data_IF_344577272102
#
_entry.id   IF_344577272102
#
_cell.length_a   1.000
_cell.length_b   1.000
_cell.length_c   1.000
_cell.angle_alpha   90.00
_cell.angle_beta   90.00
_cell.angle_gamma   90.00
#
_symmetry.space_group_name_H-M   'P 1'
#
loop_
_entity.id
_entity.type
_entity.pdbx_description
1 polymer ?
#
# COMPACT_ATOMS: atom_id res chain seq x y z
N UNK A 1 54.07 90.46 5.46
CA UNK A 1 54.69 89.98 7.22
C UNK A 1 53.40 89.95 7.86
N UNK A 2 53.19 89.11 9.02
CA UNK A 2 52.21 88.65 9.66
C UNK A 2 50.85 88.89 9.83
N UNK A 3 49.91 88.12 10.13
CA UNK A 3 49.95 86.77 11.36
C UNK A 3 48.41 86.23 10.96
N UNK A 4 47.61 85.39 10.94
CA UNK A 4 47.18 84.26 12.26
C UNK A 4 45.91 84.16 11.60
N UNK A 5 45.22 82.30 11.32
CA UNK A 5 44.12 82.24 12.41
C UNK A 5 43.88 80.97 11.84
N UNK A 6 44.41 80.11 13.01
CA UNK A 6 43.76 78.61 12.86
C UNK A 6 42.10 78.77 12.85
N UNK A 7 41.40 77.46 12.11
CA UNK A 7 40.63 76.84 12.91
C UNK A 7 40.22 75.68 12.56
N UNK A 8 41.38 74.49 13.49
CA UNK A 8 41.14 73.24 13.03
C UNK A 8 39.52 72.90 13.40
N UNK A 9 38.32 71.92 13.13
CA UNK A 9 37.33 71.74 13.14
C UNK A 9 37.79 69.71 13.54
N UNK A 10 38.04 70.12 15.03
CA UNK A 10 38.05 68.90 15.66
C UNK A 10 36.66 68.09 15.24
N UNK A 11 36.39 67.06 14.56
CA UNK A 11 35.44 66.38 14.76
C UNK A 11 35.73 65.18 15.54
N UNK A 12 34.39 64.97 16.48
CA UNK A 12 34.60 64.97 17.55
C UNK A 12 34.45 62.89 17.18
N UNK A 13 35.93 61.85 17.43
CA UNK A 13 35.87 60.57 16.95
C UNK A 13 35.11 60.31 18.56
N UNK A 14 33.93 60.20 18.98
CA UNK A 14 34.02 59.45 19.67
C UNK A 14 34.18 58.10 19.76
N UNK A 15 35.01 57.67 20.77
CA UNK A 15 35.67 56.11 20.56
C UNK A 15 34.46 55.47 21.09
N UNK A 16 33.46 54.32 20.08
CA UNK A 16 32.53 53.52 20.06
C UNK A 16 33.53 52.34 20.98
N UNK A 17 33.06 52.28 22.35
CA UNK A 17 33.03 51.43 23.23
C UNK A 17 32.94 50.33 23.06
N UNK A 18 33.63 49.32 22.94
CA UNK A 18 33.83 47.82 22.63
C UNK A 18 32.53 46.61 23.02
N UNK A 19 31.43 46.90 21.88
CA UNK A 19 29.98 46.09 22.39
C UNK A 19 30.33 44.93 22.91
N UNK A 20 29.67 44.87 24.39
CA UNK A 20 29.34 43.86 24.89
C UNK A 20 29.42 42.62 24.13
N UNK A 21 30.14 41.53 24.11
CA UNK A 21 29.62 40.66 23.89
C UNK A 21 28.48 39.82 23.35
N UNK A 22 27.93 40.18 24.86
CA UNK A 22 25.87 40.09 25.28
C UNK A 22 25.28 41.38 24.29
N UNK A 23 25.90 42.27 23.78
CA UNK A 23 24.93 43.23 22.81
C UNK A 23 25.33 42.51 21.44
N UNK A 24 26.31 41.84 21.04
CA UNK A 24 26.58 41.40 19.57
C UNK A 24 25.79 40.03 19.32
N UNK A 25 26.02 38.94 20.71
CA UNK A 25 24.94 37.98 20.55
C UNK A 25 23.48 38.36 20.22
N UNK A 26 23.07 39.68 21.02
CA UNK A 26 21.60 39.89 21.22
C UNK A 26 21.00 40.21 19.80
N UNK A 27 21.77 40.73 18.67
CA UNK A 27 21.83 41.09 17.55
C UNK A 27 21.63 40.30 16.74
N UNK A 28 22.16 39.11 16.84
CA UNK A 28 21.96 38.13 16.12
C UNK A 28 21.07 37.43 15.99
N UNK A 29 20.19 37.31 17.33
CA UNK A 29 19.74 36.11 17.45
C UNK A 29 18.12 36.60 16.65
N UNK A 30 17.62 37.43 16.14
CA UNK A 30 16.52 37.45 15.30
C UNK A 30 16.60 37.06 14.23
N UNK A 31 17.84 37.34 13.63
CA UNK A 31 18.14 36.62 12.27
C UNK A 31 18.56 35.18 11.79
N UNK A 32 18.62 34.72 13.38
CA UNK A 32 19.28 33.37 14.03
C UNK A 32 18.14 32.44 13.66
N UNK A 33 16.89 33.24 14.65
CA UNK A 33 15.86 32.32 14.48
C UNK A 33 15.01 32.21 13.26
N UNK A 34 15.35 33.58 12.27
CA UNK A 34 14.12 33.76 11.05
C UNK A 34 15.21 32.68 10.26
N UNK A 35 16.24 32.40 10.29
CA UNK A 35 17.36 31.18 9.67
C UNK A 35 16.73 29.78 9.94
N UNK A 36 16.62 29.79 10.98
CA UNK A 36 16.06 28.16 11.99
C UNK A 36 14.54 27.93 11.41
N UNK A 37 13.79 29.32 11.60
CA UNK A 37 11.96 28.99 10.94
C UNK A 37 12.13 28.98 9.12
N UNK A 38 13.27 29.30 8.51
CA UNK A 38 13.34 29.23 7.18
C UNK A 38 13.85 27.20 6.97
N UNK A 39 14.80 26.90 7.66
CA UNK A 39 15.13 25.85 7.98
C UNK A 39 14.14 24.61 8.22
N UNK A 40 13.37 25.09 9.21
CA UNK A 40 12.12 24.02 9.74
C UNK A 40 11.28 24.16 8.22
N UNK A 41 11.30 25.08 8.05
CA UNK A 41 9.97 25.20 6.81
C UNK A 41 10.19 24.35 5.17
N UNK A 42 11.61 24.35 5.15
CA UNK A 42 12.07 23.22 4.02
C UNK A 42 11.99 22.23 4.66
N UNK A 43 11.91 21.94 5.60
CA UNK A 43 12.21 20.53 5.97
C UNK A 43 10.63 20.16 6.57
N UNK A 44 9.34 20.66 6.65
CA UNK A 44 8.38 20.53 6.59
C UNK A 44 7.63 20.21 5.81
N UNK A 45 7.80 20.79 4.59
CA UNK A 45 7.61 20.64 3.20
C UNK A 45 7.76 19.20 2.59
N UNK A 46 9.34 18.99 2.95
CA UNK A 46 9.70 17.90 2.57
C UNK A 46 9.03 16.41 2.79
N UNK A 47 8.69 16.62 4.51
CA UNK A 47 8.04 15.86 5.37
C UNK A 47 6.42 15.66 3.93
N UNK A 48 5.99 16.74 4.19
CA UNK A 48 5.13 16.88 3.07
C UNK A 48 4.76 16.02 2.09
N UNK A 49 5.92 16.16 1.30
CA UNK A 49 5.97 15.62 -0.01
C UNK A 49 5.79 13.98 0.38
N UNK A 50 6.73 13.45 1.25
CA UNK A 50 7.26 12.42 1.66
C UNK A 50 5.64 11.58 1.98
N UNK A 51 4.87 12.24 2.60
CA UNK A 51 3.57 12.26 3.08
C UNK A 51 2.51 11.84 1.60
N UNK A 52 2.55 12.62 1.27
CA UNK A 52 2.04 12.59 -0.40
C UNK A 52 2.43 11.55 -1.32
N UNK A 53 3.65 11.05 -1.38
CA UNK A 53 3.91 10.17 -2.11
C UNK A 53 3.77 8.71 -1.23
N UNK A 54 4.04 8.69 -0.52
CA UNK A 54 3.05 7.54 0.50
C UNK A 54 1.65 6.89 0.24
N UNK A 55 0.89 8.30 0.34
CA UNK A 55 -0.55 8.53 0.03
C UNK A 55 -0.77 7.76 -1.40
N UNK A 56 -0.16 8.75 -2.42
CA UNK A 56 -0.05 8.04 -3.41
C UNK A 56 0.42 6.33 -3.80
N UNK A 57 0.96 6.05 -2.87
CA UNK A 57 1.45 4.73 -3.15
C UNK A 57 0.51 3.85 -2.70
N UNK A 58 -0.26 3.95 -1.31
CA UNK A 58 -1.27 3.43 -0.58
C UNK A 58 -2.22 3.43 -1.89
N UNK A 59 -3.05 4.60 -2.46
CA UNK A 59 -3.96 4.12 -3.69
C UNK A 59 -3.56 3.23 -4.78
N UNK A 60 -2.28 2.88 -5.07
CA UNK A 60 -2.00 2.10 -6.35
C UNK A 60 -2.38 0.93 -5.36
N UNK A 61 -1.65 0.41 -4.38
CA UNK A 61 -1.45 -0.89 -3.81
C UNK A 61 -3.14 -1.03 -3.26
N UNK A 62 -3.89 -0.04 -3.25
CA UNK A 62 -5.54 -0.68 -3.14
C UNK A 62 -6.26 -0.89 -4.71
N UNK A 63 -5.68 0.00 -5.67
CA UNK A 63 -6.34 -0.62 -7.03
C UNK A 63 -5.65 -2.04 -7.16
N UNK A 64 -4.19 -2.35 -6.63
CA UNK A 64 -4.15 -3.75 -7.17
C UNK A 64 -4.77 -5.04 -5.77
N UNK A 65 -5.10 -4.55 -4.81
CA UNK A 65 -6.05 -5.18 -3.86
C UNK A 65 -7.25 -5.23 -4.35
N UNK A 66 -7.31 -4.66 -4.88
CA UNK A 66 -9.38 -4.24 -5.13
C UNK A 66 -9.00 -5.23 -6.69
N UNK A 67 -7.96 -5.28 -7.63
CA UNK A 67 -7.55 -6.56 -8.89
C UNK A 67 -7.99 -8.01 -8.32
N UNK A 68 -6.91 -8.22 -6.87
CA UNK A 68 -7.18 -9.68 -7.00
C UNK A 68 -8.32 -9.97 -6.05
N UNK A 69 -8.96 -8.93 -5.81
CA UNK A 69 -9.94 -9.47 -4.80
C UNK A 69 -11.16 -9.41 -6.19
N UNK A 70 -11.11 -8.73 -6.98
CA UNK A 70 -11.99 -9.05 -8.38
C UNK A 70 -12.10 -10.64 -8.79
N UNK A 71 -10.81 -10.63 -8.98
CA UNK A 71 -10.26 -11.82 -9.78
C UNK A 71 -10.95 -13.17 -8.61
N UNK A 72 -10.28 -13.24 -7.60
CA UNK A 72 -10.79 -13.81 -6.59
C UNK A 72 -12.16 -14.04 -6.51
N UNK A 73 -12.88 -13.50 -6.61
CA UNK A 73 -14.83 -13.52 -6.80
C UNK A 73 -15.10 -13.80 -7.95
N UNK A 74 -14.36 -13.81 -9.16
CA UNK A 74 -14.92 -14.06 -10.22
C UNK A 74 -14.52 -15.60 -10.54
N UNK A 75 -13.32 -16.21 -10.23
CA UNK A 75 -12.59 -17.64 -10.32
C UNK A 75 -13.65 -18.80 -9.29
N UNK A 76 -14.14 -18.04 -8.17
CA UNK A 76 -15.36 -18.27 -7.25
C UNK A 76 -16.49 -18.62 -7.89
N UNK A 77 -16.93 -17.32 -8.53
CA UNK A 77 -18.41 -17.48 -9.54
C UNK A 77 -18.33 -18.52 -10.51
N UNK A 78 -16.92 -18.57 -10.97
CA UNK A 78 -16.39 -19.66 -12.29
C UNK A 78 -16.98 -20.80 -11.69
N UNK A 79 -16.00 -21.12 -10.05
CA UNK A 79 -16.23 -22.84 -9.55
C UNK A 79 -17.77 -22.72 -9.70
N UNK A 80 -18.20 -22.01 -9.07
CA UNK A 80 -19.84 -22.35 -8.69
C UNK A 80 -20.98 -23.04 -10.27
N UNK A 81 -20.31 -21.96 -10.75
CA UNK A 81 -21.02 -22.05 -12.40
C UNK A 81 -20.60 -23.77 -12.54
N UNK A 82 -18.83 -24.11 -12.69
CA UNK A 82 -18.46 -25.41 -13.13
C UNK A 82 -19.06 -26.41 -12.26
N UNK A 83 -19.54 -26.03 -10.93
CA UNK A 83 -20.27 -27.30 -9.95
C UNK A 83 -21.70 -27.10 -10.60
N UNK A 84 -22.40 -26.18 -10.57
CA UNK A 84 -23.72 -26.63 -11.15
C UNK A 84 -23.77 -27.15 -12.80
N UNK A 85 -22.83 -27.10 -13.30
CA UNK A 85 -23.05 -27.61 -14.59
C UNK A 85 -22.51 -29.29 -14.67
N UNK A 86 -21.70 -29.38 -13.83
CA UNK A 86 -21.20 -30.96 -13.81
C UNK A 86 -22.05 -31.87 -12.84
N UNK A 87 -23.30 -31.01 -11.89
CA UNK A 87 -24.18 -31.83 -11.19
C UNK A 87 -25.16 -31.94 -12.51
N UNK A 88 -25.62 -30.91 -13.16
CA UNK A 88 -26.86 -31.28 -14.42
C UNK A 88 -26.39 -32.20 -14.94
N UNK A 89 -24.77 -32.66 -15.56
CA UNK A 89 -24.74 -33.26 -16.96
C UNK A 89 -24.87 -34.65 -15.94
N UNK A 90 -24.11 -34.90 -14.73
CA UNK A 90 -24.01 -36.06 -14.17
C UNK A 90 -25.82 -36.16 -13.79
N UNK A 91 -27.05 -35.66 -13.36
CA UNK A 91 -28.19 -36.30 -13.39
C UNK A 91 -28.72 -36.71 -15.01
N UNK A 92 -28.23 -35.42 -16.12
CA UNK A 92 -28.66 -35.96 -17.49
C UNK A 92 -28.03 -37.57 -17.82
N UNK A 93 -26.26 -37.92 -17.23
CA UNK A 93 -25.73 -39.21 -17.24
C UNK A 93 -26.77 -40.19 -16.52
N UNK A 94 -28.24 -40.06 -15.59
CA UNK A 94 -28.08 -40.94 -14.94
C UNK A 94 -27.61 -41.67 -13.84
N UNK A 95 -26.53 -40.54 -13.72
CA UNK A 95 -25.66 -40.79 -12.48
C UNK A 95 -24.17 -42.20 -12.78
N UNK A 96 -24.15 -42.07 -14.47
CA UNK A 96 -23.56 -43.42 -14.95
C UNK A 96 -22.12 -42.57 -13.70
N UNK A 97 -21.12 -43.81 -14.22
CA UNK A 97 -19.39 -43.39 -13.87
C UNK A 97 -19.12 -42.95 -15.17
N UNK A 98 -18.39 -41.97 -14.82
CA UNK A 98 -17.59 -41.49 -15.44
C UNK A 98 -16.19 -42.56 -15.87
N UNK A 99 -16.16 -42.98 -17.28
CA UNK A 99 -15.18 -43.82 -17.73
C UNK A 99 -14.19 -43.28 -18.76
N UNK A 100 -12.77 -43.77 -18.47
CA UNK A 100 -11.69 -42.86 -19.34
C UNK A 100 -10.95 -44.55 -19.92
N UNK A 101 -11.86 -44.70 -20.79
CA UNK A 101 -11.29 -46.24 -21.53
C UNK A 101 -10.47 -45.83 -22.91
N UNK A 102 -10.75 -44.86 -23.35
CA UNK A 102 -9.86 -44.34 -24.57
C UNK A 102 -8.88 -43.49 -24.55
N UNK A 103 -7.65 -44.17 -24.34
CA UNK A 103 -6.60 -43.34 -24.11
C UNK A 103 -6.05 -42.00 -25.08
N UNK A 104 -5.91 -40.80 -24.86
CA UNK A 104 -5.28 -39.86 -26.08
C UNK A 104 -3.68 -40.46 -26.08
N UNK A 105 -3.46 -40.06 -27.53
CA UNK A 105 -1.98 -40.59 -28.03
C UNK A 105 -0.90 -39.66 -26.94
N UNK A 106 -1.55 -38.19 -27.13
CA UNK A 106 -0.83 -37.42 -26.59
C UNK A 106 -0.77 -37.48 -25.04
N UNK A 107 -1.34 -38.17 -24.10
CA UNK A 107 -1.58 -38.36 -22.59
C UNK A 107 -1.36 -39.24 -22.43
N UNK A 108 -0.28 -39.81 -22.79
CA UNK A 108 0.58 -41.52 -22.25
C UNK A 108 1.39 -41.49 -21.20
N UNK A 109 1.91 -39.88 -20.84
CA UNK A 109 2.96 -39.44 -19.61
C UNK A 109 2.88 -39.43 -18.40
N UNK A 110 3.42 -38.74 -18.07
CA UNK A 110 3.12 -38.90 -16.49
C UNK A 110 2.21 -38.66 -16.26
N UNK A 111 2.30 -36.82 -16.84
CA UNK A 111 1.13 -35.88 -16.67
C UNK A 111 -0.72 -36.20 -17.00
N UNK A 112 -0.61 -37.01 -18.10
CA UNK A 112 -1.63 -37.97 -17.93
C UNK A 112 -2.17 -39.04 -17.43
N UNK A 113 -1.05 -39.38 -16.60
CA UNK A 113 -1.51 -40.79 -15.75
C UNK A 113 -2.20 -39.86 -14.55
N UNK A 114 -1.37 -38.90 -14.35
CA UNK A 114 -1.89 -37.86 -12.91
C UNK A 114 -3.02 -37.08 -13.41
N UNK A 115 -3.60 -36.65 -14.30
CA UNK A 115 -4.41 -36.45 -15.28
C UNK A 115 -6.21 -37.49 -15.22
N UNK A 116 -5.74 -38.51 -15.68
CA UNK A 116 -6.45 -40.02 -15.62
C UNK A 116 -6.83 -39.71 -13.72
N UNK A 117 -5.82 -39.93 -12.89
CA UNK A 117 -6.21 -39.92 -11.09
C UNK A 117 -7.15 -38.50 -10.97
N UNK A 118 -6.91 -37.49 -11.63
CA UNK A 118 -7.78 -35.75 -11.24
C UNK A 118 -8.64 -36.54 -11.58
N UNK A 119 -8.97 -37.13 -12.56
CA UNK A 119 -10.85 -37.10 -13.41
C UNK A 119 -11.45 -37.97 -12.76
N UNK A 120 -10.70 -39.31 -12.24
CA UNK A 120 -11.26 -40.33 -11.57
C UNK A 120 -11.45 -40.82 -10.20
N UNK A 121 -10.69 -39.55 -9.54
CA UNK A 121 -10.62 -39.85 -7.90
C UNK A 121 -11.63 -38.69 -7.36
N UNK A 122 -12.37 -39.22 -6.00
CA UNK A 122 -12.93 -38.52 -5.61
C UNK A 122 -13.14 -38.77 -4.67
N UNK A 123 -13.63 -36.50 -3.78
CA UNK A 123 -13.43 -36.67 -2.68
C UNK A 123 -11.64 -35.78 -2.97
N UNK A 124 -10.94 -36.02 -1.72
CA UNK A 124 -10.00 -34.80 -1.51
C UNK A 124 -9.09 -35.26 -2.54
N UNK A 125 -8.76 -36.68 -2.83
CA UNK A 125 -7.72 -36.80 -4.32
C UNK A 125 -8.36 -36.99 -5.66
N UNK A 126 -8.76 -35.82 -5.42
CA UNK A 126 -9.97 -35.93 -7.09
C UNK A 126 -9.26 -34.60 -7.53
N UNK A 127 -8.85 -34.37 -8.76
CA UNK A 127 -8.46 -33.02 -9.02
C UNK A 127 -7.36 -32.43 -8.62
N UNK A 128 -7.00 -31.31 -8.87
CA UNK A 128 -6.06 -30.29 -8.14
C UNK A 128 -5.76 -30.53 -6.93
N UNK A 129 -4.46 -30.44 -6.13
CA UNK A 129 -4.85 -30.62 -4.71
C UNK A 129 -4.89 -29.43 -4.12
N UNK A 130 -5.56 -29.14 -2.85
CA UNK A 130 -6.24 -27.88 -2.12
C UNK A 130 -4.41 -27.13 -1.95
N UNK A 131 -3.83 -26.27 -2.51
CA UNK A 131 -3.09 -24.81 -2.61
C UNK A 131 -3.69 -24.29 -1.66
N UNK A 132 -3.19 -23.71 -0.50
CA UNK A 132 -2.97 -22.47 0.32
C UNK A 132 -1.71 -21.94 -0.04
N UNK A 133 -1.41 -20.56 0.20
CA UNK A 133 -0.45 -19.45 -0.09
C UNK A 133 0.97 -19.89 1.11
N UNK A 134 1.83 -20.00 1.05
CA UNK A 134 2.92 -20.38 1.57
C UNK A 134 2.12 -20.09 3.12
N UNK A 135 2.74 -20.43 4.35
CA UNK A 135 2.93 -19.73 5.82
C UNK A 135 3.61 -18.79 5.73
N UNK A 136 3.11 -17.26 6.26
CA UNK A 136 3.77 -16.16 6.57
C UNK A 136 4.67 -15.90 7.33
N UNK A 137 6.03 -16.33 7.33
CA UNK A 137 7.31 -16.07 8.06
C UNK A 137 6.72 -15.25 9.61
N UNK A 138 6.42 -13.66 8.56
CA UNK A 138 6.30 -12.18 9.70
C UNK A 138 5.42 -12.58 10.31
N UNK A 139 5.91 -12.47 11.74
CA UNK A 139 4.47 -12.64 12.69
C UNK A 139 3.75 -11.40 12.90
N UNK A 140 4.36 -10.41 12.79
CA UNK A 140 3.72 -8.47 12.75
C UNK A 140 2.89 -8.65 11.49
N UNK A 141 3.68 -9.53 10.30
CA UNK A 141 2.31 -9.76 8.84
C UNK A 141 0.94 -10.39 9.41
N UNK A 142 1.12 -11.10 10.04
CA UNK A 142 0.15 -12.51 10.66
C UNK A 142 -0.60 -11.02 11.46
N UNK A 143 -0.22 -10.96 12.53
CA UNK A 143 -0.96 -10.27 13.20
C UNK A 143 -1.69 -8.31 12.57
N UNK A 144 -1.25 -8.15 11.81
CA UNK A 144 -2.08 -7.48 11.14
C UNK A 144 -3.26 -8.07 10.00
N UNK A 145 -2.46 -9.12 9.72
CA UNK A 145 -3.94 -9.55 8.68
C UNK A 145 -4.78 -10.30 9.45
N UNK A 146 -4.74 -10.70 10.39
CA UNK A 146 -5.84 -10.88 11.63
C UNK A 146 -6.39 -9.80 11.89
N UNK A 147 -5.61 -8.77 11.87
CA UNK A 147 -6.30 -7.42 12.61
C UNK A 147 -7.37 -7.11 11.17
N UNK A 148 -6.94 -7.03 10.10
CA UNK A 148 -7.69 -6.80 8.90
C UNK A 148 -9.10 -8.10 8.70
N UNK A 149 -8.47 -9.36 9.03
CA UNK A 149 -9.88 -10.09 8.18
C UNK A 149 -10.75 -10.16 9.48
N UNK A 150 -10.30 -9.98 10.68
CA UNK A 150 -11.56 -9.22 11.58
C UNK A 150 -12.19 -8.72 11.95
N UNK A 151 -11.99 -6.95 10.74
CA UNK A 151 -12.04 -5.83 10.36
C UNK A 151 -12.23 -5.34 12.14
N UNK A 152 -10.67 -4.75 12.74
CA UNK A 152 -10.22 -4.15 13.87
C UNK A 152 -10.29 -2.78 13.67
N UNK A 153 -10.88 -2.12 14.20
CA UNK A 153 -11.16 -0.16 14.00
C UNK A 153 -9.66 -0.20 13.51
N UNK A 154 -9.63 0.86 12.09
CA UNK A 154 -8.93 0.96 11.08
C UNK A 154 -7.59 1.46 12.17
N UNK A 155 -7.91 2.37 13.21
CA UNK A 155 -6.98 2.64 14.45
C UNK A 155 -5.54 2.31 14.59
N UNK A 156 -6.14 1.01 15.29
CA UNK A 156 -5.43 -0.10 15.56
C UNK A 156 -5.04 -1.39 14.31
N UNK A 157 -5.67 -1.09 13.10
CA UNK A 157 -5.15 -1.71 12.23
C UNK A 157 -3.81 -1.17 11.41
N UNK A 158 -3.95 1.03 11.63
CA UNK A 158 -2.68 1.41 11.52
C UNK A 158 -1.62 1.39 12.20
N UNK A 159 -1.81 1.20 13.40
CA UNK A 159 -0.68 1.29 14.76
C UNK A 159 0.00 -0.21 14.32
N UNK A 160 -0.92 -1.41 13.97
CA UNK A 160 0.08 -2.35 14.21
C UNK A 160 0.71 -2.54 12.47
N UNK A 161 0.18 -1.95 11.51
CA UNK A 161 1.05 -1.37 10.56
C UNK A 161 2.36 -0.90 10.33
N UNK A 162 2.34 0.04 11.00
CA UNK A 162 3.57 1.15 11.34
C UNK A 162 4.82 0.44 11.97
N UNK A 163 4.50 -1.13 12.21
CA UNK A 163 5.76 -2.00 12.68
C UNK A 163 6.11 -2.79 12.01
N UNK A 164 5.23 -2.81 10.19
CA UNK A 164 5.87 -4.05 9.38
C UNK A 164 6.66 -2.79 8.74
N UNK A 165 7.28 -3.88 7.94
CA UNK A 165 8.35 -3.04 7.43
C UNK A 165 8.11 -3.81 5.71
N UNK A 166 8.32 -2.30 4.93
CA UNK A 166 7.54 -2.10 4.12
C UNK A 166 8.04 -3.04 2.53
N UNK A 167 9.53 -3.39 2.97
CA UNK A 167 10.53 -4.51 1.98
C UNK A 167 10.43 -5.54 2.44
N UNK A 168 9.82 -6.37 3.53
CA UNK A 168 9.46 -7.41 3.91
C UNK A 168 8.09 -7.83 3.78
N UNK A 169 7.02 -6.54 3.78
CA UNK A 169 5.68 -7.16 3.22
C UNK A 169 5.74 -7.04 1.15
N UNK A 170 6.60 -6.63 0.67
CA UNK A 170 6.71 -6.50 -0.38
C UNK A 170 7.88 -7.70 -1.15
N UNK A 171 8.51 -8.60 -0.29
CA UNK A 171 9.10 -10.06 -0.08
C UNK A 171 8.13 -11.04 -0.24
N UNK A 172 6.91 -11.16 0.98
CA UNK A 172 6.08 -11.66 1.03
C UNK A 172 5.06 -11.83 0.05
N UNK A 173 4.48 -10.59 -0.78
CA UNK A 173 3.66 -10.53 -1.93
C UNK A 173 4.30 -10.92 -2.79
N UNK A 174 5.93 -10.81 -3.38
CA UNK A 174 6.39 -11.46 -4.73
C UNK A 174 6.91 -12.89 -4.41
N UNK A 175 7.02 -13.45 -3.55
CA UNK A 175 6.99 -14.53 -2.87
C UNK A 175 5.70 -15.25 -3.25
N UNK A 176 4.41 -15.05 -2.73
CA UNK A 176 3.17 -15.30 -3.17
C UNK A 176 2.81 -14.90 -4.61
N UNK A 177 3.00 -14.45 -5.08
CA UNK A 177 3.12 -14.46 -7.05
C UNK A 177 3.74 -15.06 -7.31
N UNK A 178 5.07 -15.18 -7.15
CA UNK A 178 5.94 -16.68 -7.23
C UNK A 178 5.18 -17.67 -7.37
N UNK A 179 4.88 -18.21 -6.12
CA UNK A 179 4.12 -19.77 -5.34
C UNK A 179 2.59 -20.02 -6.83
N UNK A 180 2.17 -18.56 -6.55
CA UNK A 180 0.75 -18.68 -7.78
C UNK A 180 1.51 -19.29 -9.36
N UNK A 181 2.52 -18.58 -10.07
CA UNK A 181 2.69 -18.49 -11.02
C UNK A 181 3.60 -19.66 -11.22
N UNK A 182 3.91 -20.59 -10.13
CA UNK A 182 4.52 -21.65 -9.89
C UNK A 182 3.76 -22.92 -10.02
N UNK A 183 2.45 -22.83 -9.29
CA UNK A 183 1.01 -23.46 -9.19
C UNK A 183 0.80 -23.35 -10.75
N UNK A 184 0.61 -22.89 -11.46
CA UNK A 184 0.09 -22.85 -12.81
C UNK A 184 0.66 -23.22 -13.83
N UNK A 185 2.07 -23.09 -13.84
CA UNK A 185 3.10 -24.14 -14.41
C UNK A 185 3.00 -25.07 -14.37
N UNK A 186 2.92 -25.96 -13.18
CA UNK A 186 2.94 -27.14 -12.60
C UNK A 186 1.56 -27.95 -13.11
N UNK A 187 0.55 -26.87 -13.42
CA UNK A 187 -1.33 -27.47 -13.37
C UNK A 187 -1.44 -27.81 -14.43
N UNK A 188 -1.11 -26.45 -15.40
CA UNK A 188 -1.40 -26.38 -17.18
C UNK A 188 -0.75 -27.59 -17.95
N UNK A 189 0.04 -28.48 -17.74
CA UNK A 189 0.33 -29.87 -18.72
C UNK A 189 -0.79 -30.86 -18.23
N UNK A 190 -0.84 -30.76 -17.08
CA UNK A 190 -2.03 -31.74 -15.98
C UNK A 190 -3.56 -31.69 -16.76
N UNK A 191 -3.94 -30.13 -16.73
CA UNK A 191 -5.29 -29.84 -16.77
C UNK A 191 -5.14 -30.18 -18.96
N UNK A 192 -4.45 -29.60 -19.18
CA UNK A 192 -4.44 -30.00 -20.99
C UNK A 192 -4.76 -31.57 -21.43
N UNK A 193 -3.59 -32.08 -20.59
CA UNK A 193 -3.88 -33.52 -20.56
C UNK A 193 -5.22 -34.05 -20.51
N UNK A 194 -6.05 -33.86 -18.98
CA UNK A 194 -7.53 -34.10 -18.44
C UNK A 194 -8.53 -33.17 -19.54
N UNK A 195 -8.18 -32.47 -20.44
CA UNK A 195 -9.11 -32.17 -21.57
C UNK A 195 -9.17 -32.75 -22.97
N UNK A 196 -7.76 -33.79 -22.95
CA UNK A 196 -7.53 -34.28 -23.94
C UNK A 196 -8.32 -35.84 -23.39
N UNK A 197 -8.38 -36.34 -22.42
CA UNK A 197 -9.30 -37.34 -21.84
C UNK A 197 -10.42 -37.29 -22.27
N UNK A 198 -11.08 -35.99 -21.33
CA UNK A 198 -12.25 -35.89 -21.79
C UNK A 198 -12.95 -35.63 -22.96
N UNK A 199 -12.28 -35.00 -24.09
CA UNK A 199 -12.19 -34.93 -25.35
C UNK A 199 -12.41 -36.36 -26.29
N UNK A 200 -11.34 -36.70 -25.66
CA UNK A 200 -11.17 -38.93 -26.20
C UNK A 200 -12.46 -39.55 -26.02
N UNK A 201 -12.91 -39.15 -25.06
CA UNK A 201 -14.50 -40.14 -24.63
C UNK A 201 -15.67 -39.55 -25.34
N UNK A 202 -15.94 -38.00 -25.63
CA UNK A 202 -16.71 -37.31 -26.07
C UNK A 202 -17.26 -37.90 -27.72
N UNK A 203 -16.09 -38.63 -28.47
CA UNK A 203 -15.81 -38.71 -29.88
C UNK A 203 -16.80 -40.42 -29.59
N UNK A 204 -18.25 -40.26 -29.52
CA UNK A 204 -19.31 -41.33 -29.40
C UNK A 204 -19.74 -41.05 -30.75
N UNK A 205 -20.12 -42.47 -31.36
CA UNK A 205 -20.42 -42.40 -32.94
C UNK A 205 -21.72 -42.38 -32.58
N UNK A 206 -22.90 -41.63 -33.81
CA UNK A 206 -23.85 -41.64 -33.79
C UNK A 206 -24.86 -42.43 -33.06
N UNK A 207 -24.28 -43.69 -33.88
CA UNK A 207 -25.21 -45.70 -33.58
C UNK A 207 -24.60 -46.01 -32.18
N UNK A 208 -23.92 -45.53 -31.05
CA UNK A 208 -23.20 -45.14 -29.97
C UNK A 208 -24.61 -46.01 -28.86
N UNK A 209 -24.71 -47.31 -28.04
CA UNK A 209 -25.52 -47.74 -27.33
C UNK A 209 -25.33 -46.18 -26.19
N UNK A 210 -27.26 -46.48 -25.91
CA UNK A 210 -27.28 -44.89 -24.64
C UNK A 210 -26.07 -44.87 -23.47
N UNK A 211 -25.98 -46.48 -23.25
CA UNK A 211 -24.95 -46.37 -22.23
C UNK A 211 -23.64 -46.04 -22.49
N UNK A 212 -22.81 -45.46 -23.53
CA UNK A 212 -21.89 -45.33 -23.70
C UNK A 212 -22.11 -43.71 -24.08
N UNK A 213 -23.61 -43.21 -24.57
CA UNK A 213 -23.70 -41.87 -24.74
C UNK A 213 -23.59 -41.40 -23.00
N UNK A 214 -24.15 -41.75 -21.94
CA UNK A 214 -24.45 -41.29 -20.73
C UNK A 214 -22.96 -41.24 -20.04
N UNK A 215 -22.22 -42.94 -20.76
CA UNK A 215 -20.59 -42.48 -20.43
C UNK A 215 -19.35 -41.39 -20.46
N UNK A 216 -20.13 -40.93 -21.78
CA UNK A 216 -18.98 -39.57 -22.51
C UNK A 216 -19.70 -38.54 -21.22
N UNK A 217 -21.24 -38.21 -21.42
CA UNK A 217 -21.78 -37.41 -20.62
C UNK A 217 -21.21 -37.48 -19.10
N UNK A 218 -20.79 -38.20 -18.22
CA UNK A 218 -20.07 -38.35 -17.33
C UNK A 218 -18.91 -38.11 -17.13
N UNK A 219 -18.52 -38.42 -18.28
CA UNK A 219 -16.97 -37.99 -18.11
C UNK A 219 -16.83 -36.51 -19.02
N UNK A 220 -17.52 -36.07 -19.42
CA UNK A 220 -17.75 -34.44 -19.58
C UNK A 220 -18.26 -33.62 -18.38
N UNK A 221 -19.24 -34.41 -17.14
CA UNK A 221 -19.28 -33.97 -15.62
C UNK A 221 -18.19 -33.92 -14.94
N UNK A 222 -17.20 -35.21 -15.20
CA UNK A 222 -15.72 -34.98 -14.29
C UNK A 222 -14.52 -33.66 -14.76
N UNK A 223 -14.73 -34.00 -16.24
CA UNK A 223 -14.11 -32.41 -16.49
C UNK A 223 -14.62 -31.13 -16.10
N UNK A 224 -15.65 -30.98 -15.66
CA UNK A 224 -15.97 -29.69 -14.63
C UNK A 224 -16.25 -29.78 -13.72
N UNK A 225 -16.11 -30.99 -12.82
CA UNK A 225 -15.76 -31.15 -11.44
C UNK A 225 -14.06 -30.11 -11.13
N UNK A 226 -12.92 -31.02 -12.15
CA UNK A 226 -12.07 -30.78 -12.39
C UNK A 226 -11.85 -29.12 -11.99
N UNK A 227 -12.19 -28.42 -13.56
CA UNK A 227 -12.28 -27.23 -13.33
C UNK A 227 -12.55 -26.48 -11.76
N UNK A 228 -13.52 -27.01 -11.73
CA UNK A 228 -14.44 -26.25 -10.28
C UNK A 228 -13.63 -26.42 -9.54
N UNK A 229 -12.50 -27.32 -8.81
CA UNK A 229 -11.85 -27.38 -7.82
C UNK A 229 -10.48 -26.59 -8.08
N UNK A 230 -10.21 -26.92 -9.10
CA UNK A 230 -8.96 -25.88 -9.90
C UNK A 230 -9.25 -24.46 -9.57
N UNK A 231 -10.32 -23.75 -10.18
CA UNK A 231 -10.72 -22.50 -9.67
C UNK A 231 -10.88 -22.18 -8.28
N UNK A 232 -11.66 -23.10 -7.56
CA UNK A 232 -11.93 -22.54 -5.91
C UNK A 232 -10.78 -22.55 -5.41
N UNK A 233 -9.37 -23.13 -5.47
CA UNK A 233 -7.63 -23.18 -5.01
C UNK A 233 -7.31 -21.73 -5.84
N UNK A 234 -7.01 -21.84 -6.78
CA UNK A 234 -6.68 -20.33 -7.29
C UNK A 234 -7.78 -19.48 -6.97
N UNK A 235 -8.46 -19.36 -6.66
CA UNK A 235 -10.07 -18.10 -5.66
C UNK A 235 -8.61 -17.77 -4.43
N UNK A 236 -8.73 -18.82 -3.48
CA UNK A 236 -8.05 -18.89 -2.22
C UNK A 236 -6.78 -18.34 -2.06
N UNK A 237 -5.64 -18.73 -3.54
CA UNK A 237 -4.22 -17.97 -3.34
C UNK A 237 -4.69 -16.67 -3.87
N UNK A 238 -5.40 -16.04 -4.66
CA UNK A 238 -5.64 -14.87 -4.94
C UNK A 238 -6.42 -13.82 -3.75
N UNK A 239 -7.19 -14.61 -2.73
CA UNK A 239 -7.77 -14.22 -1.54
C UNK A 239 -6.53 -13.61 -0.53
N UNK A 240 -5.56 -14.88 -0.60
CA UNK A 240 -4.67 -14.86 0.46
C UNK A 240 -3.70 -13.24 -0.62
N UNK A 241 -3.23 -13.17 -1.86
CA UNK A 241 -2.34 -12.27 -2.16
C UNK A 241 -3.52 -11.07 -2.07
N UNK A 242 -4.69 -10.94 -2.55
CA UNK A 242 -5.57 -9.54 -1.87
C UNK A 242 -5.36 -9.42 -0.39
N UNK A 243 -5.18 -10.08 0.50
CA UNK A 243 -4.92 -9.46 1.79
C UNK A 243 -3.41 -8.68 2.17
N UNK A 244 -2.43 -9.64 1.05
CA UNK A 244 -0.90 -9.26 1.38
C UNK A 244 -1.53 -7.65 0.85
N UNK A 245 -1.87 -7.38 -0.11
CA UNK A 245 -1.53 -5.76 -0.52
C UNK A 245 -2.56 -4.90 0.24
N UNK A 246 -3.91 -5.41 0.86
CA UNK A 246 -4.16 -4.42 1.65
C UNK A 246 -3.49 -3.79 3.15
N UNK A 247 -2.60 -4.95 3.00
CA UNK A 247 -1.81 -4.80 4.65
C UNK A 247 -0.62 -3.98 3.99
N UNK A 248 -0.43 -4.39 2.56
CA UNK A 248 0.78 -2.56 1.91
C UNK A 248 -0.28 -1.34 1.97
N UNK A 249 -1.17 -1.73 1.63
CA UNK A 249 -2.00 -0.25 2.16
C UNK A 249 -2.01 0.51 3.11
N UNK A 250 -2.26 -0.52 4.64
CA UNK A 250 -2.07 -0.05 5.79
C UNK A 250 -0.94 0.69 6.11
N UNK A 251 0.17 -0.20 5.45
CA UNK A 251 1.74 0.14 5.86
C UNK A 251 1.73 1.08 4.99
N UNK A 252 1.42 1.76 3.89
CA UNK A 252 1.61 2.69 3.24
C UNK A 252 1.25 3.95 3.91
N UNK A 253 -0.22 4.14 3.82
CA UNK A 253 -0.89 4.79 5.10
C UNK A 253 -0.53 5.04 6.16
N UNK A 254 0.23 4.43 7.07
CA UNK A 254 1.01 4.64 8.49
C UNK A 254 2.16 4.91 8.22
N UNK A 255 2.99 5.10 7.15
CA UNK A 255 4.36 5.55 6.76
C UNK A 255 3.78 7.27 6.11
N UNK A 256 2.67 7.34 5.62
CA UNK A 256 2.22 8.63 5.19
C UNK A 256 1.55 9.21 6.40
N UNK A 257 1.49 8.95 7.55
CA UNK A 257 0.36 9.53 8.71
C UNK A 257 2.00 10.00 9.69
N UNK A 258 3.17 9.40 9.15
CA UNK A 258 4.21 9.59 10.40
C UNK A 258 4.59 10.98 9.67
N UNK A 259 5.05 10.80 7.99
CA UNK A 259 5.54 11.91 7.53
C UNK A 259 4.83 13.20 8.20
N UNK A 260 3.41 12.68 7.82
CA UNK A 260 2.54 14.75 8.22
C UNK A 260 2.76 14.61 9.37
N UNK A 261 2.31 13.67 10.60
CA UNK A 261 2.98 14.57 11.95
C UNK A 261 4.37 15.15 12.07
N UNK A 262 5.08 14.47 11.37
CA UNK A 262 6.54 14.86 11.14
C UNK A 262 6.35 16.61 10.71
N UNK A 263 5.39 16.42 9.32
CA UNK A 263 5.50 18.00 8.78
C UNK A 263 5.12 18.90 10.15
N UNK A 264 3.66 18.43 10.56
CA UNK A 264 2.60 18.79 11.45
C UNK A 264 3.69 19.64 12.54
N UNK A 265 4.63 18.70 13.25
CA UNK A 265 5.44 19.04 14.33
C UNK A 265 6.98 19.84 13.91
N UNK A 266 7.15 20.06 12.69
CA UNK A 266 8.19 21.05 12.14
C UNK A 266 7.21 22.26 11.40
N UNK A 267 6.18 22.18 11.42
CA UNK A 267 5.43 23.72 11.35
C UNK A 267 4.90 24.33 12.56
N UNK A 268 4.62 24.00 13.60
CA UNK A 268 4.71 23.99 14.77
C UNK A 268 6.23 24.52 15.20
N UNK A 269 7.30 24.62 15.23
CA UNK A 269 8.87 24.28 15.64
C UNK A 269 8.76 25.87 14.62
N UNK A 270 8.48 25.88 13.59
CA UNK A 270 8.91 27.07 12.32
C UNK A 270 8.12 28.34 13.21
N UNK A 271 6.47 28.27 13.44
CA UNK A 271 5.99 29.13 13.79
C UNK A 271 6.54 29.63 15.63
N UNK A 272 7.10 28.80 16.38
CA UNK A 272 7.82 29.52 17.68
C UNK A 272 9.07 29.65 16.86
N UNK A 273 9.23 29.45 16.28
CA UNK A 273 10.85 30.62 16.09
C UNK A 273 10.52 31.54 15.50
N UNK A 274 9.73 31.64 14.90
CA UNK A 274 8.61 33.03 13.97
C UNK A 274 8.15 34.17 15.36
N UNK A 275 7.80 33.90 16.03
CA UNK A 275 7.02 34.18 17.42
C UNK A 275 8.35 34.85 17.88
N UNK A 276 9.54 33.70 18.32
CA UNK A 276 10.56 34.40 18.98
C UNK A 276 11.35 34.92 18.68
N UNK A 277 11.75 35.16 16.39
CA UNK A 277 12.12 36.11 16.08
C UNK A 277 11.21 37.67 15.97
N UNK A 278 10.40 37.75 16.39
CA UNK A 278 9.14 38.50 16.60
C UNK A 278 9.96 39.38 17.73
N UNK A 279 9.53 38.96 19.08
CA UNK A 279 9.70 38.85 20.46
C UNK A 279 11.20 39.52 20.77
N UNK A 280 12.47 38.89 20.20
CA UNK A 280 13.44 39.63 20.25
C UNK A 280 14.07 40.86 18.99
N UNK A 281 13.37 41.04 18.20
CA UNK A 281 13.42 42.15 17.13
C UNK A 281 12.60 43.58 18.20
N UNK A 282 11.69 43.22 18.40
CA UNK A 282 10.87 43.87 19.26
C UNK A 282 11.46 44.31 20.60
N UNK A 283 12.13 43.63 21.26
CA UNK A 283 13.18 43.93 22.45
C UNK A 283 14.19 44.38 21.85
N UNK A 284 14.78 44.42 20.94
CA UNK A 284 16.36 45.25 20.50
C UNK A 284 15.86 46.60 19.97
N UNK A 285 14.69 46.57 19.45
CA UNK A 285 13.74 48.20 19.15
C UNK A 285 13.28 48.67 20.81
N UNK A 286 13.27 48.06 21.79
CA UNK A 286 12.84 48.90 23.08
C UNK A 286 14.19 49.26 23.45
N UNK A 287 15.36 48.40 23.11
CA UNK A 287 16.68 48.76 23.99
C UNK A 287 17.22 49.77 23.32
N UNK A 288 17.35 49.73 21.86
CA UNK A 288 18.02 51.05 21.12
C UNK A 288 17.50 51.80 20.56
N UNK A 289 15.98 52.12 20.97
CA UNK A 289 15.18 53.23 20.38
C UNK A 289 14.91 53.02 18.80
N UNK A 290 15.35 52.48 18.22
CA UNK A 290 15.30 52.20 16.75
C UNK A 290 13.82 52.06 16.45
N UNK A 291 13.29 52.68 15.63
CA UNK A 291 12.24 52.40 14.53
C UNK A 291 12.21 51.38 13.56
N UNK A 292 13.50 51.30 12.89
CA UNK A 292 13.84 50.11 11.79
C UNK A 292 13.08 49.11 12.66
N UNK A 293 13.85 48.45 13.48
CA UNK A 293 13.78 47.04 14.36
C UNK A 293 12.09 47.09 14.97
N UNK A 294 11.56 48.27 15.15
CA UNK A 294 9.90 48.09 15.72
C UNK A 294 8.99 47.81 14.30
N UNK A 295 9.29 48.49 13.27
CA UNK A 295 8.79 47.81 12.19
C UNK A 295 8.92 46.58 11.55
N UNK A 296 10.00 46.03 12.15
CA UNK A 296 10.64 44.51 11.33
C UNK A 296 9.58 43.97 12.79
N UNK A 297 9.16 44.16 14.17
CA UNK A 297 8.98 43.45 14.89
C UNK A 297 6.82 43.27 14.52
N UNK A 298 6.59 44.61 13.95
CA UNK A 298 5.13 44.76 13.86
C UNK A 298 4.83 44.07 12.33
N UNK A 299 5.64 44.07 11.62
CA UNK A 299 5.64 43.44 10.28
C UNK A 299 5.23 41.74 10.44
N UNK A 300 5.96 41.29 11.77
CA UNK A 300 6.33 39.46 12.16
C UNK A 300 4.94 39.30 13.07
N UNK A 301 4.42 40.30 13.72
CA UNK A 301 3.15 40.44 14.46
C UNK A 301 2.26 40.30 13.29
N UNK A 302 2.18 41.00 12.43
CA UNK A 302 0.72 40.56 11.36
C UNK A 302 1.41 39.59 10.76
N UNK A 303 2.50 39.29 10.39
CA UNK A 303 2.55 37.70 9.48
C UNK A 303 2.40 36.41 10.47
N UNK A 304 2.66 36.40 12.07
CA UNK A 304 2.09 35.69 13.14
C UNK A 304 0.27 35.37 12.53
N UNK A 305 0.18 36.35 13.21
CA UNK A 305 -1.60 37.14 13.04
C UNK A 305 -2.15 36.09 11.88
N UNK A 306 -1.97 36.78 11.09
CA UNK A 306 -2.31 35.84 9.28
C UNK A 306 -2.37 34.55 9.44
N UNK A 307 -1.03 34.34 9.86
CA UNK A 307 -0.47 33.14 9.66
C UNK A 307 -1.43 32.08 10.93
N UNK A 308 -1.63 32.35 11.99
CA UNK A 308 -2.38 31.93 13.27
C UNK A 308 -3.75 31.95 12.84
N UNK A 309 -4.45 33.14 11.82
CA UNK A 309 -5.69 33.18 11.44
C UNK A 309 -6.01 31.56 10.73
N UNK A 310 -5.20 31.42 9.94
CA UNK A 310 -4.94 30.40 8.58
C UNK A 310 -4.87 28.94 9.16
N UNK A 311 -4.54 28.93 10.77
CA UNK A 311 -4.68 27.53 11.30
C UNK A 311 -6.42 27.47 12.30
N UNK A 312 -7.15 28.42 11.63
CA UNK A 312 -8.79 28.32 12.53
C UNK A 312 -9.32 27.55 11.70
N UNK A 313 -9.59 26.17 12.50
CA UNK A 313 -11.11 25.36 11.53
C UNK A 313 -11.88 26.24 11.04
N UNK A 314 -12.22 25.70 9.49
CA UNK A 314 -13.15 26.40 8.70
C UNK A 314 -14.53 26.74 9.39
N UNK A 315 -14.53 25.22 10.07
CA UNK A 315 -16.10 24.99 10.73
C UNK A 315 -16.09 26.41 12.34
N UNK A 316 -14.86 27.22 12.79
CA UNK A 316 -15.08 27.83 13.65
C UNK A 316 -15.42 29.40 13.27
N UNK A 317 -15.37 29.50 11.34
CA UNK A 317 -15.45 30.99 11.10
C UNK A 317 -16.81 31.48 10.81
N UNK A 318 -17.57 32.45 11.40
CA UNK A 318 -18.83 32.46 11.44
C UNK A 318 -19.11 33.15 9.68
N UNK A 319 -19.53 32.45 8.80
CA UNK A 319 -19.70 32.72 7.29
C UNK A 319 -20.75 34.62 7.55
#
# INVERSE_FOLDING_TARGET
>A
MSSDASASNADDKKSDEPKSLLEKAGAALPVALTALAAVFGSMSNGALQEAMYWKSQAAQDQAKSTSQWSLAGFKRDRSLMMQTTAAQLRATAGYAPAKFDAAPKDASGAEGQKALAWLTERGEKGGPPPAKLPDIEDERIKELRDAIEHREPERDQLKKAGRVDIARITKTIDDAERYKEQTDKEWAPVVAAAEAWVRAQQVSKPDAADAAKHAATAAQAAGFELEQRRYRTESRIEQGIGFLYEIRVKVSAAESDKHRRKSDALSIAMLVAQIGAVASSLALARKQKSALWLFAGLIGLVSVGVGGYALIPPALLPF
#
